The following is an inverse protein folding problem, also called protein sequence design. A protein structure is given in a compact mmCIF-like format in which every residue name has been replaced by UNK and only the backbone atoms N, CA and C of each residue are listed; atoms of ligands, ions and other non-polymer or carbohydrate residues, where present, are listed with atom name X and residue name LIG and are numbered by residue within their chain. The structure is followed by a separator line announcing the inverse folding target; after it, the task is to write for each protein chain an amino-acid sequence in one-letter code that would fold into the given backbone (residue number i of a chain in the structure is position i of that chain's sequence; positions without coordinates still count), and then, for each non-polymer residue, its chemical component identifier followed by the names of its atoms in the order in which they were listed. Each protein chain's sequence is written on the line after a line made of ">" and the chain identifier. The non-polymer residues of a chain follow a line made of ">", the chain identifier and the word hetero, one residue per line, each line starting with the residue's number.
data_IF_438980033979
#
_entry.id   IF_438980033979
#
_cell.length_a   1.000
_cell.length_b   1.000
_cell.length_c   1.000
_cell.angle_alpha   90.00
_cell.angle_beta   90.00
_cell.angle_gamma   90.00
#
_symmetry.space_group_name_H-M   'P 1'
#
loop_
_entity.id
_entity.type
_entity.pdbx_description
1 polymer ?
#
# COMPACT_ATOMS: atom_id res chain seq x y z
N UNK A 1 -22.88 3.60 -11.93
CA UNK A 1 -22.81 5.15 -11.65
C UNK A 1 -22.15 5.05 -10.71
N UNK A 2 -22.42 4.87 -9.17
CA UNK A 2 -22.05 4.78 -7.60
C UNK A 2 -21.20 3.14 -7.84
N UNK A 3 -21.61 1.92 -8.16
CA UNK A 3 -20.64 1.38 -8.49
C UNK A 3 -19.38 1.38 -8.95
N UNK A 4 -19.46 1.76 -10.64
CA UNK A 4 -18.47 2.01 -11.13
C UNK A 4 -17.54 3.13 -10.17
N UNK A 5 -17.66 4.05 -9.85
CA UNK A 5 -16.46 4.69 -8.75
C UNK A 5 -16.48 3.77 -7.77
N UNK A 6 -17.01 3.18 -7.51
CA UNK A 6 -16.80 2.20 -6.07
C UNK A 6 -15.52 1.51 -6.12
N UNK A 7 -16.00 0.95 -7.54
CA UNK A 7 -15.01 -0.31 -8.51
C UNK A 7 -13.48 0.41 -8.62
N UNK A 8 -13.63 1.96 -9.10
CA UNK A 8 -12.50 2.29 -9.84
C UNK A 8 -11.57 2.44 -8.34
N UNK A 9 -12.34 3.32 -7.42
CA UNK A 9 -11.85 3.77 -5.83
C UNK A 9 -10.70 2.63 -5.32
N UNK A 10 -11.50 1.17 -5.70
CA UNK A 10 -11.16 -0.33 -4.85
C UNK A 10 -9.67 -0.08 -5.69
N UNK A 11 -9.78 -0.42 -7.13
CA UNK A 11 -9.02 -1.19 -8.00
C UNK A 11 -7.38 0.27 -8.34
N UNK A 12 -7.98 1.33 -8.25
CA UNK A 12 -7.31 2.34 -8.60
C UNK A 12 -5.57 2.02 -8.74
N UNK A 13 -5.45 1.70 -7.25
CA UNK A 13 -3.81 1.95 -7.19
C UNK A 13 -3.24 0.34 -8.48
N UNK A 14 -4.16 -0.47 -8.41
CA UNK A 14 -3.85 -1.59 -9.43
C UNK A 14 -3.69 -1.17 -10.45
N UNK A 15 -4.80 -0.50 -11.05
CA UNK A 15 -4.80 -0.30 -12.58
C UNK A 15 -3.81 1.19 -12.54
N UNK A 16 -3.25 2.05 -11.83
CA UNK A 16 -2.23 2.82 -12.05
C UNK A 16 -0.91 1.84 -12.03
N UNK A 17 -0.49 0.90 -11.53
CA UNK A 17 1.00 -0.14 -11.68
C UNK A 17 0.91 -0.83 -12.68
N UNK A 18 -0.43 -1.33 -13.33
CA UNK A 18 -0.33 -2.07 -14.34
C UNK A 18 -0.18 -1.03 -15.81
N UNK A 19 -0.84 0.30 -15.35
CA UNK A 19 -0.20 0.85 -16.80
C UNK A 19 0.79 1.72 -16.81
N UNK A 20 1.98 1.82 -15.54
CA UNK A 20 3.10 1.60 -15.29
C UNK A 20 3.51 0.86 -15.90
N UNK A 21 3.60 -0.36 -15.86
CA UNK A 21 4.46 -1.65 -16.20
C UNK A 21 4.01 -1.69 -17.58
N UNK A 22 2.90 -1.45 -18.27
CA UNK A 22 2.74 -1.34 -19.50
C UNK A 22 3.58 -0.48 -20.29
N UNK A 23 3.49 1.26 -19.58
CA UNK A 23 4.02 2.55 -20.15
C UNK A 23 5.82 1.68 -20.56
N UNK A 24 6.37 1.30 -19.67
CA UNK A 24 7.66 0.89 -19.25
C UNK A 24 8.05 -0.46 -19.97
N UNK A 25 7.05 -1.28 -20.37
CA UNK A 25 7.38 -2.24 -21.43
C UNK A 25 7.60 -1.80 -22.74
N UNK A 26 7.05 -0.76 -22.91
CA UNK A 26 6.03 -0.11 -24.52
C UNK A 26 7.89 0.57 -24.48
N UNK A 27 8.25 1.55 -23.36
CA UNK A 27 9.30 2.19 -23.79
C UNK A 27 10.58 1.58 -24.13
N UNK A 28 10.65 0.79 -23.19
CA UNK A 28 12.07 -0.20 -23.45
C UNK A 28 11.83 -1.09 -24.34
N UNK A 29 10.74 -1.51 -25.16
CA UNK A 29 10.56 -1.71 -27.04
C UNK A 29 10.81 -1.03 -27.79
N UNK A 30 10.32 0.23 -27.51
CA UNK A 30 10.66 1.15 -28.22
C UNK A 30 12.56 1.58 -28.40
N UNK A 31 13.14 1.46 -27.18
CA UNK A 31 14.62 1.71 -27.27
C UNK A 31 15.43 0.67 -27.62
N UNK A 32 14.97 -0.42 -27.89
CA UNK A 32 14.97 -1.37 -28.29
C UNK A 32 15.01 -1.66 -29.42
N UNK A 33 14.36 -1.34 -30.37
CA UNK A 33 13.76 -1.14 -31.60
C UNK A 33 14.71 -0.47 -32.22
N UNK A 34 14.43 1.15 -31.71
CA UNK A 34 15.48 2.17 -32.12
C UNK A 34 17.01 1.93 -32.45
N UNK A 35 17.14 0.93 -31.01
CA UNK A 35 18.90 0.78 -31.14
C UNK A 35 19.39 -0.24 -32.31
N UNK A 36 18.33 -1.19 -32.56
CA UNK A 36 18.75 -2.28 -33.39
C UNK A 36 18.37 -2.15 -34.54
N UNK A 37 17.50 -1.31 -35.08
CA UNK A 37 16.77 -1.20 -36.66
C UNK A 37 16.92 0.12 -37.03
N UNK A 38 17.03 1.12 -35.92
CA UNK A 38 17.67 2.30 -36.40
C UNK A 38 19.20 2.79 -36.08
N UNK A 39 19.47 2.07 -35.12
CA UNK A 39 21.00 2.38 -35.35
C UNK A 39 21.31 3.62 -33.87
N UNK A 40 19.72 3.81 -33.20
CA UNK A 40 19.99 5.11 -32.24
C UNK A 40 19.94 4.69 -31.21
N UNK A 41 20.39 5.18 -29.71
CA UNK A 41 20.62 4.77 -29.04
C UNK A 41 19.48 6.51 -28.24
N UNK A 42 18.46 5.89 -27.52
CA UNK A 42 17.40 6.80 -27.21
C UNK A 42 17.81 7.28 -25.62
N UNK A 43 18.40 8.07 -25.02
CA UNK A 43 19.09 8.23 -23.71
C UNK A 43 17.60 8.30 -22.68
N UNK A 44 16.59 8.98 -23.38
CA UNK A 44 15.49 9.92 -22.76
C UNK A 44 14.73 8.35 -22.06
N UNK A 45 14.98 7.04 -23.17
CA UNK A 45 13.73 6.62 -22.82
C UNK A 45 14.14 5.68 -21.88
N UNK A 46 15.79 5.55 -21.33
CA UNK A 46 16.30 5.11 -19.87
C UNK A 46 16.10 5.89 -18.74
N UNK A 47 15.77 7.37 -18.99
CA UNK A 47 15.89 8.09 -17.85
C UNK A 47 13.95 8.08 -17.42
N UNK A 48 12.78 8.03 -18.68
CA UNK A 48 11.87 7.51 -18.29
C UNK A 48 11.27 6.64 -17.81
N UNK A 49 11.61 5.49 -18.09
CA UNK A 49 11.69 4.16 -17.68
C UNK A 49 12.14 3.94 -15.88
N UNK A 50 13.28 4.77 -15.51
CA UNK A 50 13.56 4.80 -14.47
C UNK A 50 12.75 5.32 -13.30
N UNK A 51 12.43 6.30 -13.98
CA UNK A 51 11.25 7.38 -13.47
C UNK A 51 9.66 6.81 -13.03
N UNK A 52 9.37 6.17 -13.85
CA UNK A 52 8.48 5.23 -13.82
C UNK A 52 8.26 4.18 -13.16
N UNK A 53 9.67 3.96 -12.85
CA UNK A 53 10.15 2.11 -12.50
C UNK A 53 10.05 2.81 -11.39
N UNK A 54 10.15 4.19 -10.47
CA UNK A 54 10.44 4.79 -9.03
C UNK A 54 8.66 4.97 -8.94
N UNK A 55 8.39 5.90 -9.64
CA UNK A 55 6.67 5.62 -9.37
C UNK A 55 5.91 4.11 -9.01
N UNK A 56 6.47 3.79 -9.77
CA UNK A 56 5.68 1.70 -9.41
C UNK A 56 6.12 1.54 -8.33
N UNK A 57 7.65 1.21 -8.15
CA UNK A 57 7.63 0.95 -6.78
C UNK A 57 7.46 1.28 -5.84
N UNK A 58 7.44 2.55 -5.74
CA UNK A 58 6.45 3.42 -4.01
C UNK A 58 4.66 3.14 -3.79
N UNK A 59 4.46 3.37 -5.55
CA UNK A 59 2.82 2.96 -5.00
C UNK A 59 2.79 1.68 -4.96
N UNK A 60 3.89 0.61 -5.23
CA UNK A 60 3.45 -0.87 -4.61
C UNK A 60 3.39 -0.66 -3.50
N UNK A 61 4.29 -0.17 -2.45
CA UNK A 61 4.32 0.04 -0.92
C UNK A 61 2.66 -0.08 -0.33
N UNK A 62 2.30 1.23 -1.09
CA UNK A 62 0.48 1.34 -0.31
C UNK A 62 -0.09 0.16 -1.40
N UNK A 63 -0.18 -0.58 -2.23
CA UNK A 63 -0.78 -1.60 -2.79
C UNK A 63 -0.50 -3.06 -1.68
N UNK A 64 0.77 -3.16 -1.57
CA UNK A 64 0.99 -4.41 -0.50
C UNK A 64 0.31 -4.22 0.72
N UNK A 65 0.75 -2.90 0.86
CA UNK A 65 0.00 -2.33 2.56
C UNK A 65 -1.52 -3.13 2.53
N UNK A 66 -2.51 -2.76 1.79
CA UNK A 66 -3.66 -2.96 1.25
C UNK A 66 -3.82 -4.24 1.01
N UNK A 67 -3.13 -5.35 0.23
CA UNK A 67 -2.99 -6.50 0.48
C UNK A 67 -2.65 -7.53 1.65
N UNK A 68 -2.22 -6.47 2.72
CA UNK A 68 -2.18 -7.13 4.36
C UNK A 68 -0.60 -8.08 4.35
N UNK A 69 -0.02 -8.25 3.09
CA UNK A 69 0.94 -9.26 2.67
C UNK A 69 2.14 -9.12 3.92
N UNK A 70 1.70 -8.81 5.33
CA UNK A 70 2.80 -8.94 6.57
C UNK A 70 2.24 -10.50 6.96
N UNK A 71 2.51 -11.44 6.14
CA UNK A 71 2.55 -13.09 6.02
C UNK A 71 3.28 -13.57 7.33
N UNK A 72 4.42 -13.39 7.91
CA UNK A 72 4.97 -13.45 8.94
C UNK A 72 4.70 -13.16 10.39
N UNK A 73 3.65 -11.99 10.43
CA UNK A 73 2.85 -11.89 11.91
C UNK A 73 1.83 -12.75 11.41
N UNK A 74 1.36 -13.11 10.31
CA UNK A 74 -0.29 -13.69 10.54
C UNK A 74 -0.12 -15.22 11.10
N UNK A 75 0.88 -15.57 10.56
CA UNK A 75 1.27 -16.89 10.76
C UNK A 75 1.80 -16.86 12.72
N UNK A 76 2.73 -16.44 12.61
CA UNK A 76 3.51 -16.05 14.21
C UNK A 76 1.77 -16.15 15.20
N UNK A 77 0.98 -15.20 14.83
CA UNK A 77 -0.27 -14.69 15.37
C UNK A 77 -1.20 -15.78 15.31
N UNK A 78 -1.17 -16.15 13.92
CA UNK A 78 -2.33 -17.42 13.80
C UNK A 78 -2.10 -18.76 15.21
N UNK A 79 -1.48 -18.71 16.12
CA UNK A 79 -0.77 -19.73 17.14
C UNK A 79 -1.65 -19.27 18.50
N UNK A 80 -1.65 -17.56 18.62
CA UNK A 80 -2.43 -16.78 19.54
C UNK A 80 -3.86 -17.07 19.61
N UNK A 81 -4.05 -16.82 21.09
CA UNK A 81 -5.21 -16.73 21.13
C UNK A 81 -5.91 -15.47 20.64
N UNK A 82 -7.71 -15.60 20.55
CA UNK A 82 -8.18 -14.25 19.38
C UNK A 82 -7.86 -12.95 19.56
N UNK A 83 -7.83 -12.44 21.24
CA UNK A 83 -7.55 -11.40 21.92
C UNK A 83 -6.41 -10.99 21.70
N UNK A 84 -5.21 -11.83 21.85
CA UNK A 84 -3.79 -11.96 21.98
C UNK A 84 -3.10 -11.45 19.97
N UNK A 85 -3.62 -12.06 19.19
CA UNK A 85 -3.95 -11.92 18.07
C UNK A 85 -4.70 -10.47 17.60
N UNK A 86 -5.39 -10.10 17.87
CA UNK A 86 -5.97 -8.61 17.74
C UNK A 86 -5.04 -7.60 18.33
N UNK A 87 -4.36 -7.83 19.52
CA UNK A 87 -3.42 -7.00 20.25
C UNK A 87 -1.94 -6.71 19.33
N UNK A 88 -1.38 -8.19 19.22
CA UNK A 88 -0.53 -7.82 18.24
C UNK A 88 -0.46 -7.38 16.82
N UNK A 89 -1.53 -7.30 16.43
CA UNK A 89 -1.99 -6.79 15.07
C UNK A 89 -2.17 -4.98 15.64
N UNK A 90 -2.70 -4.64 15.96
CA UNK A 90 -2.30 -3.39 16.42
C UNK A 90 -1.48 -2.58 16.56
N UNK A 91 -0.77 -3.34 17.40
CA UNK A 91 0.99 -3.28 17.94
C UNK A 91 1.69 -2.79 16.61
N UNK A 92 1.25 -3.78 15.89
CA UNK A 92 2.09 -3.79 14.33
C UNK A 92 1.93 -2.74 13.48
N UNK A 93 0.79 -2.32 13.19
CA UNK A 93 -0.34 -1.16 12.53
C UNK A 93 0.43 0.10 12.86
N UNK A 94 0.51 0.05 14.58
CA UNK A 94 0.73 1.07 15.03
C UNK A 94 2.17 1.89 15.08
N UNK A 95 3.52 0.92 14.74
CA UNK A 95 4.59 1.14 14.43
C UNK A 95 4.71 1.41 13.15
N UNK A 96 4.32 0.38 12.35
CA UNK A 96 4.38 0.92 10.91
C UNK A 96 3.43 2.67 10.69
N UNK A 97 2.59 2.61 11.34
CA UNK A 97 1.49 4.19 11.46
C UNK A 97 2.66 5.55 11.15
N UNK A 98 3.14 4.78 12.97
CA UNK A 98 4.49 6.15 13.09
C UNK A 98 5.61 6.39 12.52
N UNK A 99 5.86 5.04 11.98
CA UNK A 99 7.64 5.44 10.92
C UNK A 99 6.53 5.60 9.62
N UNK A 100 5.75 5.71 9.04
CA UNK A 100 5.80 6.46 7.72
C UNK A 100 5.29 7.76 7.78
N UNK A 101 4.55 8.03 8.87
CA UNK A 101 3.96 9.55 9.61
C UNK A 101 5.55 10.60 9.86
N UNK A 102 6.20 9.13 10.63
CA UNK A 102 7.25 10.23 11.11
C UNK A 102 8.41 9.92 9.42
N UNK A 103 7.99 9.85 8.31
CA UNK A 103 9.10 10.03 6.81
C UNK A 103 8.21 10.96 6.05
N UNK A 104 6.90 11.59 6.72
CA UNK A 104 6.38 12.17 5.79
C UNK A 104 7.50 13.85 5.32
N UNK A 105 7.61 14.45 6.59
CA UNK A 105 8.28 15.44 6.70
C UNK A 105 9.57 15.53 6.05
N UNK A 106 10.34 14.13 6.24
CA UNK A 106 12.25 13.59 5.52
C UNK A 106 11.77 14.35 3.93
N UNK A 107 10.05 13.49 3.21
CA UNK A 107 10.26 13.07 1.73
C UNK A 107 9.86 14.12 1.55
N UNK A 108 9.19 15.31 2.23
CA UNK A 108 8.43 16.79 2.12
C UNK A 108 10.31 17.79 1.86
N UNK A 109 10.81 17.70 2.65
CA UNK A 109 12.03 18.79 2.27
C UNK A 109 12.66 17.42 1.57
N UNK A 110 13.07 16.47 1.28
CA UNK A 110 13.80 16.25 -0.12
C UNK A 110 12.89 16.38 -1.77
N UNK A 111 11.97 16.38 -1.63
CA UNK A 111 11.04 17.41 -2.55
C UNK A 111 11.56 18.79 -2.85
N UNK A 112 11.02 19.45 -1.92
CA UNK A 112 11.95 20.79 -1.72
C UNK A 112 12.60 21.19 -2.15
N UNK A 113 13.99 20.42 -1.51
CA UNK A 113 15.34 20.97 -2.01
C UNK A 113 15.71 20.34 -3.35
N UNK A 114 15.08 19.31 -4.14
CA UNK A 114 14.65 19.76 -5.87
C UNK A 114 14.36 20.88 -6.50
N UNK A 115 12.95 21.39 -5.94
CA UNK A 115 12.58 22.91 -6.45
C UNK A 115 13.29 24.18 -6.15
N UNK A 116 14.06 24.17 -4.91
CA UNK A 116 15.34 25.10 -4.41
C UNK A 116 16.17 25.07 -5.45
N UNK A 117 16.66 24.05 -6.07
CA UNK A 117 18.10 24.11 -6.30
C UNK A 117 17.66 23.65 -7.91
N UNK A 118 16.15 24.08 -8.43
CA UNK A 118 16.05 23.59 -9.89
C UNK A 118 16.64 22.66 -10.81
N UNK A 119 16.78 21.36 -9.94
CA UNK A 119 17.17 20.25 -9.92
C UNK A 119 16.83 19.81 -11.59
N UNK A 120 17.03 19.79 -12.31
CA UNK A 120 16.44 19.30 -14.02
C UNK A 120 17.17 17.61 -14.31
N UNK A 121 16.53 16.72 -15.04
CA UNK A 121 17.07 15.37 -15.16
C UNK A 121 18.21 15.64 -16.55
N UNK A 122 19.65 14.57 -15.97
CA UNK A 122 20.68 14.87 -17.61
C UNK A 122 20.04 14.90 -18.88
N UNK A 123 19.18 14.13 -19.39
CA UNK A 123 18.91 13.51 -20.45
C UNK A 123 17.60 14.62 -20.59
N UNK A 124 16.96 14.17 -20.49
CA UNK A 124 15.00 15.00 -20.79
C UNK A 124 15.28 16.12 -20.35
N UNK A 125 16.25 17.43 -18.81
CA UNK A 125 16.11 18.57 -18.55
C UNK A 125 14.67 18.46 -17.51
N UNK A 126 14.26 17.02 -17.17
CA UNK A 126 12.82 17.59 -16.34
C UNK A 126 13.16 17.32 -14.97
N UNK A 127 12.12 18.40 -14.78
CA UNK A 127 12.44 18.79 -12.97
C UNK A 127 12.09 17.62 -12.37
N UNK A 128 13.18 17.38 -11.24
CA UNK A 128 13.18 16.32 -10.52
C UNK A 128 12.13 16.66 -9.38
N UNK A 129 11.97 17.15 -9.14
CA UNK A 129 10.70 17.14 -7.85
C UNK A 129 9.96 16.60 -8.31
N UNK A 130 9.23 16.25 -9.67
CA UNK A 130 8.17 15.27 -10.03
C UNK A 130 8.78 13.87 -9.55
N UNK A 131 10.16 13.86 -9.71
CA UNK A 131 10.53 11.86 -9.08
C UNK A 131 10.44 11.87 -7.82
N UNK A 132 10.75 12.76 -7.26
CA UNK A 132 10.84 13.04 -5.29
C UNK A 132 9.96 13.07 -4.66
N UNK A 133 8.64 13.53 -5.53
CA UNK A 133 7.45 13.66 -5.05
C UNK A 133 6.65 11.99 -4.90
N UNK A 134 7.04 11.06 -5.40
CA UNK A 134 6.78 9.78 -5.50
C UNK A 134 6.72 8.81 -4.02
N UNK A 135 7.79 9.25 -3.15
CA UNK A 135 8.12 9.09 -1.86
C UNK A 135 7.22 9.56 -1.10
N UNK A 136 7.18 11.12 -1.27
CA UNK A 136 5.79 11.37 -0.32
C UNK A 136 4.18 11.15 -0.60
N UNK A 137 3.54 10.95 -1.79
CA UNK A 137 2.81 10.77 -2.33
C UNK A 137 2.42 9.12 -1.96
N UNK A 138 3.56 8.01 -1.82
CA UNK A 138 3.40 6.57 -1.04
C UNK A 138 3.68 6.85 -0.02
N UNK A 139 3.99 7.68 1.08
CA UNK A 139 4.06 7.89 2.77
C UNK A 139 2.79 8.48 2.79
N UNK A 140 2.14 8.86 2.37
CA UNK A 140 0.46 9.38 2.98
C UNK A 140 -0.40 8.48 2.57
N UNK A 141 -0.10 7.31 1.28
CA UNK A 141 -1.20 7.01 1.21
C UNK A 141 -1.34 5.41 1.76
N UNK A 142 0.48 5.25 2.11
CA UNK A 142 0.92 4.36 3.28
C UNK A 142 0.33 4.71 4.34
N UNK A 143 0.39 5.56 4.81
CA UNK A 143 -0.08 6.13 6.37
C UNK A 143 -1.57 6.18 6.27
N UNK A 144 -2.58 6.75 5.45
CA UNK A 144 -3.64 6.50 5.12
C UNK A 144 -4.49 5.41 5.30
N UNK A 145 -3.84 4.41 4.61
CA UNK A 145 -4.08 2.82 4.73
C UNK A 145 -4.42 1.92 6.03
N UNK A 146 -2.59 2.45 6.42
CA UNK A 146 -2.84 1.75 7.81
C UNK A 146 -3.30 2.06 8.77
N UNK A 147 -4.03 3.63 8.70
CA UNK A 147 -5.10 4.13 9.45
C UNK A 147 -6.23 3.42 9.44
N UNK A 148 -6.73 3.47 8.20
CA UNK A 148 -7.97 2.75 7.94
C UNK A 148 -8.07 1.27 8.58
N UNK A 149 -6.99 0.59 8.42
CA UNK A 149 -6.81 -1.27 9.55
C UNK A 149 -6.63 -0.93 10.48
N UNK A 150 -5.91 0.30 11.43
CA UNK A 150 -5.82 0.48 12.92
C UNK A 150 -7.40 0.54 13.15
N UNK A 151 -7.86 1.37 12.63
CA UNK A 151 -9.73 1.21 13.01
C UNK A 151 -10.13 0.32 13.01
N UNK A 152 -9.93 -0.42 12.14
CA UNK A 152 -10.89 -1.63 11.96
C UNK A 152 -10.33 -2.89 12.98
N UNK A 153 -8.95 -3.53 13.16
CA UNK A 153 -8.67 -3.84 14.02
C UNK A 153 -8.62 -3.84 15.44
N UNK A 154 -8.67 -2.55 15.80
CA UNK A 154 -9.07 -1.86 16.85
C UNK A 154 -10.14 -1.29 17.66
N UNK A 155 -11.47 -1.57 16.57
CA UNK A 155 -12.70 -2.03 16.91
C UNK A 155 -13.28 -3.08 17.35
N UNK A 156 -12.64 -4.23 16.33
CA UNK A 156 -12.16 -5.57 16.28
C UNK A 156 -11.52 -6.02 17.83
N UNK A 157 -10.57 -5.73 18.64
CA UNK A 157 -10.15 -5.88 19.84
C UNK A 157 -10.89 -5.70 21.03
N UNK A 158 -11.97 -4.31 20.91
CA UNK A 158 -13.13 -4.31 21.52
C UNK A 158 -14.16 -4.94 21.81
N UNK A 159 -14.38 -5.96 20.53
CA UNK A 159 -15.50 -7.19 20.91
C UNK A 159 -16.61 -6.39 20.23
N UNK A 160 -16.63 -5.35 19.29
CA UNK A 160 -17.36 -5.33 18.18
C UNK A 160 -17.35 -5.94 16.60
N UNK A 161 -18.67 -6.15 16.33
CA UNK A 161 -18.79 -6.95 14.51
C UNK A 161 -18.47 -6.08 13.91
N UNK A 162 -17.40 -6.18 13.30
CA UNK A 162 -16.79 -5.09 12.26
C UNK A 162 -17.02 -5.87 10.94
N UNK A 163 -17.59 -4.99 9.92
CA UNK A 163 -17.46 -5.62 8.47
C UNK A 163 -16.07 -5.08 8.29
N UNK A 164 -15.66 -6.18 7.97
CA UNK A 164 -14.01 -6.61 7.65
C UNK A 164 -13.72 -6.69 5.94
N UNK A 165 -13.89 -5.70 4.99
CA UNK A 165 -13.79 -6.46 3.72
C UNK A 165 -12.80 -7.10 2.93
N UNK A 166 -11.41 -7.09 4.09
CA UNK A 166 -10.31 -8.01 3.61
C UNK A 166 -10.63 -9.48 3.55
N UNK A 167 -11.29 -9.76 5.27
CA UNK A 167 -11.78 -11.09 6.03
C UNK A 167 -12.98 -11.57 6.24
N UNK A 168 -13.51 -11.17 5.32
CA UNK A 168 -15.36 -11.62 5.44
C UNK A 168 -15.69 -12.11 6.36
N UNK A 169 -15.05 -13.26 6.50
CA UNK A 169 -15.09 -14.71 7.29
C UNK A 169 -15.13 -14.28 8.78
N UNK A 170 -14.72 -13.26 9.19
CA UNK A 170 -14.50 -12.32 10.87
C UNK A 170 -16.13 -12.28 11.12
N UNK A 171 -16.92 -11.12 10.61
CA UNK A 171 -17.75 -11.22 10.60
C UNK A 171 -18.85 -12.80 10.84
N UNK A 172 -19.24 -13.71 10.08
CA UNK A 172 -19.83 -14.96 9.94
C UNK A 172 -19.33 -15.14 11.72
N UNK A 173 -17.93 -15.65 12.23
CA UNK A 173 -17.52 -16.39 13.34
C UNK A 173 -17.52 -15.63 13.99
N UNK A 174 -18.10 -14.15 14.27
CA UNK A 174 -18.54 -13.29 15.72
C UNK A 174 -19.80 -13.46 15.64
N UNK A 175 -21.21 -13.65 14.80
CA UNK A 175 -22.45 -13.97 14.71
C UNK A 175 -22.60 -15.08 15.35
N UNK A 176 -21.40 -16.25 14.88
CA UNK A 176 -21.52 -17.95 15.73
C UNK A 176 -21.43 -17.78 17.04
N UNK A 177 -20.47 -17.36 17.08
CA UNK A 177 -19.76 -16.86 18.72
C UNK A 177 -20.64 -16.32 19.64
N UNK A 178 -21.48 -14.96 18.92
CA UNK A 178 -22.64 -14.59 19.94
C UNK A 178 -23.59 -15.10 20.19
N UNK A 179 -24.23 -15.93 19.23
CA UNK A 179 -25.25 -17.06 19.30
C UNK A 179 -24.83 -18.33 19.91
N UNK A 180 -24.14 -18.37 20.19
CA UNK A 180 -23.47 -19.79 21.15
C UNK A 180 -24.33 -19.98 22.33
N UNK A 181 -24.88 -20.85 22.29
CA UNK A 181 -25.62 -21.35 23.48
C UNK A 181 -24.50 -21.31 24.81
N UNK A 182 -24.77 -20.45 25.89
CA UNK A 182 -23.81 -20.38 27.06
C UNK A 182 -24.29 -22.43 27.89
N UNK A 183 -23.46 -22.95 27.38
CA UNK A 183 -23.46 -24.92 27.89
C UNK A 183 -22.85 -24.60 28.51
N UNK A 184 -23.04 -24.83 30.21
CA UNK A 184 -22.16 -25.74 31.26
C UNK A 184 -21.47 -24.48 32.10
N UNK A 185 -22.16 -23.63 33.10
CA UNK A 185 -22.31 -23.48 34.26
C UNK A 185 -23.46 -23.65 35.17
N UNK A 186 -23.42 -24.97 35.31
CA UNK A 186 -24.63 -24.95 35.96
C UNK A 186 -25.14 -26.42 36.17
N UNK A 187 -24.28 -27.37 37.44
CA UNK A 187 -24.93 -28.67 37.72
C UNK A 187 -23.45 -29.29 37.70
N UNK A 188 -23.13 -29.69 38.91
CA UNK A 188 -22.46 -30.38 39.52
C UNK A 188 -22.12 -30.11 40.90
N UNK A 189 -23.08 -29.83 41.69
CA UNK A 189 -23.12 -30.23 43.28
C UNK A 189 -23.21 -31.60 43.61
#
# INVERSE_FOLDING_TARGET
>A
MKKALHWLDRYLEEFILVCFLIAMTLIMGIQVFSRYILGQSLSWSEEITRYLFIWCGFLSVSYCSKMCISIKIEQFAAKLSRRAKAIVKVINHTIELVFFIYMIPFAFSYMMSAIQNGQLSPACHLPMWIVQAAPLVSFVLVSFRILQRWIIEFQFARGKIVDDPVHPERMAEEIIDANRPENGKGGEQ
#
